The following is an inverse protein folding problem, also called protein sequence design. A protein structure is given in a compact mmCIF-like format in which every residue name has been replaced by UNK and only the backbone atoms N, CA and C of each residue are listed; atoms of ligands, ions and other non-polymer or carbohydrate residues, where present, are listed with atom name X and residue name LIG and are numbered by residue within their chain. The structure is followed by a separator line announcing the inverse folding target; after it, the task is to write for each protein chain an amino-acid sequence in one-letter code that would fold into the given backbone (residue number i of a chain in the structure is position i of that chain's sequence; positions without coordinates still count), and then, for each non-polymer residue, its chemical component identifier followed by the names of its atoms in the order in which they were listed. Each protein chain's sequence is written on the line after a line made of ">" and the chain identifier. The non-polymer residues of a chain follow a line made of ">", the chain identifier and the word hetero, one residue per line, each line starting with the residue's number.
data_IF_654398945630
#
_entry.id   IF_654398945630
#
_cell.length_a   1.000
_cell.length_b   1.000
_cell.length_c   1.000
_cell.angle_alpha   90.00
_cell.angle_beta   90.00
_cell.angle_gamma   90.00
#
_symmetry.space_group_name_H-M   'P 1'
#
loop_
_entity.id
_entity.type
_entity.pdbx_description
1 polymer ?
#
# COMPACT_ATOMS: atom_id res chain seq x y z
N UNK A 1 -1.05 21.04 14.82
CA UNK A 1 -1.08 21.15 13.47
C UNK A 1 -2.38 20.64 13.00
N UNK A 2 -3.14 21.34 11.74
CA UNK A 2 -4.27 20.94 11.50
C UNK A 2 -3.91 19.65 10.02
N UNK A 3 -4.43 18.75 10.24
CA UNK A 3 -4.43 17.80 8.77
C UNK A 3 -4.79 18.18 7.24
N UNK A 4 -3.79 17.95 6.55
CA UNK A 4 -3.57 18.46 5.30
C UNK A 4 -5.41 17.76 4.48
N UNK A 5 -5.05 16.15 4.99
CA UNK A 5 -5.86 15.50 4.15
C UNK A 5 -7.10 15.19 5.41
N UNK A 6 -8.54 15.10 4.91
CA UNK A 6 -9.03 14.83 6.35
C UNK A 6 -10.42 14.11 5.32
N UNK A 7 -10.38 12.66 5.49
CA UNK A 7 -11.64 11.81 5.05
C UNK A 7 -12.33 11.54 5.91
N UNK A 8 -13.62 11.65 5.74
CA UNK A 8 -14.93 11.29 6.35
C UNK A 8 -16.11 10.69 6.08
N UNK A 9 -16.16 10.07 6.67
CA UNK A 9 -17.68 8.81 6.43
C UNK A 9 -17.59 8.39 4.63
N UNK A 10 -16.74 7.78 4.22
CA UNK A 10 -16.34 7.73 3.18
C UNK A 10 -17.03 6.56 2.83
N UNK A 11 -18.22 6.43 1.91
CA UNK A 11 -18.62 5.41 1.14
C UNK A 11 -18.41 5.29 -0.01
N UNK A 12 -18.25 3.73 -0.82
CA UNK A 12 -17.93 3.50 -2.06
C UNK A 12 -18.88 2.52 -2.31
N UNK A 13 -19.42 2.90 -3.43
CA UNK A 13 -20.71 1.48 -3.94
C UNK A 13 -20.16 1.35 -5.33
N UNK A 14 -20.10 0.44 -5.70
CA UNK A 14 -20.10 0.02 -7.09
C UNK A 14 -21.54 -0.83 -7.63
N UNK A 15 -21.97 -0.19 -8.90
CA UNK A 15 -23.87 -0.47 -9.48
C UNK A 15 -23.02 -1.12 -10.52
N UNK A 16 -23.78 -2.16 -11.11
CA UNK A 16 -23.55 -2.35 -11.93
C UNK A 16 -24.44 -3.19 -12.36
N UNK A 17 -25.55 -2.71 -13.39
CA UNK A 17 -26.99 -3.33 -14.13
C UNK A 17 -28.13 -3.53 -12.70
N UNK A 18 -28.05 -4.34 -12.14
CA UNK A 18 -29.34 -5.02 -11.18
C UNK A 18 -28.26 -5.16 -9.85
N UNK A 19 -27.03 -5.26 -9.73
CA UNK A 19 -26.89 -5.52 -8.37
C UNK A 19 -25.79 -4.19 -7.95
N UNK A 20 -26.21 -3.61 -6.58
CA UNK A 20 -25.10 -2.61 -6.05
C UNK A 20 -24.27 -3.46 -4.68
N UNK A 21 -23.21 -3.36 -5.12
CA UNK A 21 -22.04 -4.04 -3.90
C UNK A 21 -21.43 -2.80 -2.96
N UNK A 22 -21.54 -2.38 -2.23
CA UNK A 22 -20.60 -1.96 -1.29
C UNK A 22 -19.21 -2.35 -0.92
N UNK A 23 -18.02 -1.34 -0.98
CA UNK A 23 -16.65 -1.96 -1.35
C UNK A 23 -15.75 -1.08 -0.57
N UNK A 24 -16.05 0.12 0.20
CA UNK A 24 -15.41 0.69 1.12
C UNK A 24 -17.24 1.22 1.66
N UNK A 25 -16.62 1.53 3.25
CA UNK A 25 -18.06 1.72 4.14
C UNK A 25 -17.46 2.71 5.42
N UNK A 26 -18.08 3.94 5.33
CA UNK A 26 -18.02 4.54 6.59
C UNK A 26 -16.46 5.01 7.12
N UNK A 27 -15.53 4.79 5.90
CA UNK A 27 -13.79 5.23 6.52
C UNK A 27 -13.86 6.11 6.19
N UNK A 28 -12.94 6.79 7.61
CA UNK A 28 -12.60 7.86 8.03
C UNK A 28 -11.04 8.00 8.62
N UNK A 29 -10.22 9.09 8.25
CA UNK A 29 -8.86 8.92 8.87
C UNK A 29 -8.48 10.36 8.64
N UNK A 30 -7.60 10.97 9.02
CA UNK A 30 -6.68 12.06 9.06
C UNK A 30 -5.04 11.81 8.41
N UNK A 31 -4.81 12.34 7.51
CA UNK A 31 -3.21 12.69 7.65
C UNK A 31 -2.59 13.95 7.44
N UNK A 32 -1.67 13.91 8.49
CA UNK A 32 -0.64 15.20 8.90
C UNK A 32 0.15 15.69 8.11
N UNK A 33 0.77 16.83 7.84
CA UNK A 33 1.91 17.98 7.14
C UNK A 33 3.12 16.61 7.60
N UNK A 34 3.95 16.21 7.13
CA UNK A 34 4.94 15.03 7.20
C UNK A 34 4.93 13.55 8.16
N UNK A 35 3.50 13.38 7.82
CA UNK A 35 3.32 12.10 8.93
C UNK A 35 3.01 11.12 7.58
N UNK A 36 3.82 9.83 8.29
CA UNK A 36 3.06 8.89 6.83
C UNK A 36 2.05 7.61 7.58
N UNK A 37 1.13 8.00 7.15
CA UNK A 37 -0.30 7.32 7.00
C UNK A 37 -0.20 6.14 6.71
N UNK A 38 0.34 4.73 7.06
CA UNK A 38 0.04 3.62 6.55
C UNK A 38 -1.18 2.87 6.56
N UNK A 39 -1.54 2.44 4.89
CA UNK A 39 -2.95 1.20 5.11
C UNK A 39 -2.53 -0.12 4.89
N UNK A 40 -2.90 -0.71 5.58
CA UNK A 40 -2.81 -2.37 5.50
C UNK A 40 -3.65 -3.17 5.32
N UNK A 41 -3.56 -4.22 4.79
CA UNK A 41 -4.50 -5.31 4.53
C UNK A 41 -4.18 -6.15 3.21
N UNK A 42 -5.37 -7.02 3.09
CA UNK A 42 -5.13 -7.97 2.10
C UNK A 42 -5.73 -7.38 0.55
N UNK A 43 -5.81 -8.01 -0.26
CA UNK A 43 -5.97 -8.12 -1.66
C UNK A 43 -7.55 -7.83 -1.40
N UNK A 44 -8.34 -6.70 -1.91
CA UNK A 44 -9.68 -6.80 -2.24
C UNK A 44 -10.58 -5.99 -0.84
N UNK A 45 -9.20 -5.69 -0.03
CA UNK A 45 -10.12 -5.32 1.22
C UNK A 45 -10.53 -3.68 1.19
N UNK A 46 -10.47 -3.27 0.08
CA UNK A 46 -10.97 -1.47 0.01
C UNK A 46 -9.59 -0.97 -0.06
N UNK A 47 -8.31 -0.66 0.00
CA UNK A 47 -6.93 0.40 0.31
C UNK A 47 -7.06 0.62 -1.18
N UNK A 48 -6.97 0.56 -2.41
CA UNK A 48 -6.57 1.38 -3.62
C UNK A 48 -8.60 1.73 -3.74
N UNK A 49 -9.38 1.46 -3.59
CA UNK A 49 -11.11 2.02 -4.18
C UNK A 49 -11.16 3.39 -2.99
N UNK A 50 -10.46 3.29 -1.62
CA UNK A 50 -10.66 4.55 -1.08
C UNK A 50 -9.46 5.84 -1.20
N UNK A 51 -8.18 5.08 -2.13
CA UNK A 51 -7.94 6.13 -2.81
C UNK A 51 -7.86 6.70 -4.02
N UNK A 52 -8.48 5.69 -4.43
CA UNK A 52 -8.78 6.31 -5.60
C UNK A 52 -10.10 7.36 -5.56
N UNK A 53 -11.06 7.10 -5.44
CA UNK A 53 -12.16 7.58 -5.01
C UNK A 53 -11.68 9.26 -4.36
N UNK A 54 -10.99 9.28 -3.72
CA UNK A 54 -10.99 10.77 -2.76
C UNK A 54 -9.82 11.66 -3.94
N UNK A 55 -9.28 10.86 -5.04
CA UNK A 55 -8.95 11.34 -6.27
C UNK A 55 -9.54 11.68 -7.20
N UNK A 56 -11.07 11.06 -7.44
CA UNK A 56 -12.29 11.15 -8.55
C UNK A 56 -11.42 10.32 -9.65
N UNK A 57 -10.39 8.96 -9.54
CA UNK A 57 -10.32 8.29 -9.96
C UNK A 57 -10.71 6.92 -10.61
N UNK A 58 -12.10 6.97 -10.10
CA UNK A 58 -13.07 6.12 -10.21
C UNK A 58 -13.89 6.05 -11.29
N UNK A 59 -14.20 5.18 -12.28
CA UNK A 59 -15.68 5.22 -13.28
C UNK A 59 -16.95 5.43 -12.80
N UNK A 60 -17.46 6.11 -13.82
CA UNK A 60 -19.40 6.60 -13.65
C UNK A 60 -19.91 5.35 -13.26
N UNK A 61 -19.67 4.10 -12.93
CA UNK A 61 -20.56 2.86 -12.22
C UNK A 61 -20.00 2.83 -10.71
N UNK A 62 -19.10 3.29 -10.36
CA UNK A 62 -18.83 3.89 -8.83
C UNK A 62 -19.88 5.18 -8.17
N UNK A 63 -21.36 5.12 -7.12
CA UNK A 63 -20.95 5.58 -6.43
C UNK A 63 -20.65 5.87 -5.20
N UNK A 64 -20.18 7.43 -4.78
CA UNK A 64 -19.07 8.01 -3.50
C UNK A 64 -20.31 8.50 -3.05
N UNK A 65 -19.65 8.82 -1.72
CA UNK A 65 -20.23 9.37 -0.48
C UNK A 65 -19.47 9.71 0.56
N UNK A 66 -19.78 10.59 1.19
CA UNK A 66 -18.82 11.20 2.52
C UNK A 66 -17.95 12.65 2.07
N UNK A 67 -16.75 12.40 2.31
CA UNK A 67 -16.26 14.26 2.08
C UNK A 67 -14.76 13.74 2.44
N UNK A 68 -13.97 14.50 1.07
CA UNK A 68 -12.21 14.28 1.28
C UNK A 68 -11.92 15.61 1.30
N UNK A 69 -11.40 16.16 2.50
CA UNK A 69 -10.78 17.35 2.27
C UNK A 69 -9.50 17.74 2.60
N UNK A 70 -8.94 17.82 1.72
CA UNK A 70 -7.12 18.48 1.16
C UNK A 70 -7.51 19.92 1.06
N UNK A 71 -6.52 20.63 2.50
CA UNK A 71 -6.39 21.89 2.82
C UNK A 71 -7.38 22.59 2.45
N UNK A 72 -8.47 22.08 3.04
CA UNK A 72 -9.96 22.92 3.28
C UNK A 72 -10.72 22.81 2.45
N UNK A 73 -10.51 22.22 0.96
CA UNK A 73 -11.08 22.35 -0.10
C UNK A 73 -11.85 20.59 0.13
N UNK A 74 -13.04 20.31 -0.58
CA UNK A 74 -13.74 19.46 -0.46
C UNK A 74 -13.48 18.56 -1.66
N UNK A 75 -12.65 17.36 -1.97
CA UNK A 75 -12.32 17.05 -2.85
C UNK A 75 -13.31 16.26 -3.88
N UNK A 76 -14.28 15.65 -3.36
CA UNK A 76 -15.51 14.61 -3.68
C UNK A 76 -16.25 15.84 -4.68
N UNK A 77 -16.39 16.97 -4.24
CA UNK A 77 -17.01 18.18 -4.54
C UNK A 77 -16.30 19.05 -5.24
N UNK A 78 -15.30 19.08 -6.07
CA UNK A 78 -14.66 19.99 -6.83
C UNK A 78 -15.08 19.17 -8.20
N UNK A 79 -14.68 19.86 -9.10
CA UNK A 79 -14.96 20.07 -10.85
C UNK A 79 -13.50 19.15 -11.30
N UNK A 80 -13.68 18.35 -12.58
CA UNK A 80 -13.03 17.99 -12.71
C UNK A 80 -11.39 19.00 -13.28
N UNK A 81 -11.51 20.16 -13.79
CA UNK A 81 -10.75 20.81 -13.59
C UNK A 81 -9.76 20.99 -12.71
N UNK A 82 -10.62 21.48 -11.57
CA UNK A 82 -9.85 21.54 -10.40
C UNK A 82 -8.94 20.33 -10.09
N UNK A 83 -9.66 19.41 -9.93
CA UNK A 83 -9.04 17.87 -9.74
C UNK A 83 -7.46 17.76 -10.50
N UNK A 84 -7.82 18.17 -11.83
CA UNK A 84 -6.94 17.96 -12.75
C UNK A 84 -5.54 19.20 -12.16
N UNK A 85 -5.91 20.79 -11.66
CA UNK A 85 -5.04 21.32 -11.37
C UNK A 85 -4.24 20.68 -10.19
N UNK A 86 -5.15 19.93 -8.96
CA UNK A 86 -4.19 19.44 -7.81
C UNK A 86 -3.31 18.27 -8.28
N UNK A 87 -4.08 17.60 -9.09
CA UNK A 87 -3.35 16.22 -9.55
C UNK A 87 -2.21 16.60 -9.93
N UNK A 88 -0.96 15.79 -9.66
CA UNK A 88 0.18 16.12 -10.53
C UNK A 88 1.22 17.10 -10.14
N UNK A 89 0.41 18.25 -9.22
CA UNK A 89 1.27 19.46 -8.54
C UNK A 89 1.46 18.95 -7.20
N UNK A 90 -0.30 18.85 -6.48
CA UNK A 90 0.28 19.20 -5.15
C UNK A 90 -0.06 17.68 -4.33
N UNK A 91 -0.87 17.10 -5.33
CA UNK A 91 -1.37 15.91 -4.84
C UNK A 91 -0.83 14.67 -6.09
N UNK A 92 0.33 14.02 -5.70
CA UNK A 92 0.58 13.00 -6.42
C UNK A 92 0.43 10.94 -5.92
N UNK A 93 0.38 10.22 -7.00
CA UNK A 93 0.11 9.02 -6.74
C UNK A 93 1.43 8.46 -7.55
N UNK A 94 2.17 7.27 -6.54
CA UNK A 94 3.22 6.39 -7.22
C UNK A 94 1.74 4.99 -7.47
N UNK A 95 1.56 5.19 -8.49
CA UNK A 95 0.98 3.09 -9.12
C UNK A 95 1.72 1.88 -8.28
N UNK A 96 0.97 0.93 -8.66
CA UNK A 96 1.57 0.02 -7.95
C UNK A 96 2.55 -1.09 -8.81
N UNK A 97 2.33 -0.67 -11.03
CA UNK A 97 3.39 -1.18 -11.45
C UNK A 97 3.65 -0.38 -13.03
N UNK A 98 5.31 -0.28 -12.52
CA UNK A 98 5.99 0.87 -13.42
C UNK A 98 5.64 0.83 -14.51
N UNK A 99 5.57 -0.41 -14.70
CA UNK A 99 5.44 -0.66 -16.52
C UNK A 99 3.95 -0.45 -17.23
N UNK A 100 3.54 -0.18 -16.12
CA UNK A 100 2.41 0.25 -17.15
C UNK A 100 1.55 1.42 -16.97
N UNK A 101 2.48 2.09 -15.81
CA UNK A 101 2.99 4.06 -15.93
C UNK A 101 3.73 4.34 -17.01
N UNK A 102 4.39 3.79 -17.80
CA UNK A 102 5.27 4.12 -19.00
C UNK A 102 4.75 4.03 -20.14
N UNK A 103 4.44 4.75 -21.16
CA UNK A 103 4.24 3.99 -22.30
C UNK A 103 5.76 3.38 -23.15
N UNK A 104 5.51 1.91 -23.85
CA UNK A 104 6.96 1.73 -23.85
C UNK A 104 6.59 2.45 -25.37
N UNK A 105 6.20 2.82 -26.62
CA UNK A 105 6.49 3.30 -27.52
C UNK A 105 7.52 4.90 -27.45
N UNK A 106 7.21 5.34 -26.57
CA UNK A 106 8.03 6.69 -26.32
C UNK A 106 9.89 6.45 -24.85
N UNK A 107 10.31 7.63 -25.36
CA UNK A 107 11.29 7.48 -24.56
C UNK A 107 11.32 8.30 -22.64
N UNK A 108 12.09 7.61 -22.37
CA UNK A 108 11.61 8.02 -20.88
C UNK A 108 11.91 9.64 -20.63
N UNK A 109 12.71 10.20 -21.43
CA UNK A 109 12.48 11.41 -21.37
C UNK A 109 11.82 12.58 -22.05
N UNK A 110 11.31 11.55 -23.15
CA UNK A 110 9.79 12.52 -23.60
C UNK A 110 8.70 12.46 -22.92
N UNK A 111 8.95 11.17 -21.96
CA UNK A 111 7.41 11.32 -20.96
C UNK A 111 7.96 12.21 -19.76
N UNK A 112 9.03 12.06 -18.77
CA UNK A 112 9.44 13.24 -18.40
C UNK A 112 9.37 14.62 -19.14
N UNK A 113 9.34 14.68 -19.99
CA UNK A 113 9.40 16.62 -20.48
C UNK A 113 7.82 16.23 -20.69
N UNK A 114 6.82 15.53 -20.76
CA UNK A 114 5.92 15.77 -21.00
C UNK A 114 4.90 16.05 -19.80
N UNK A 115 5.23 15.37 -18.65
CA UNK A 115 4.70 15.65 -17.24
C UNK A 115 5.05 17.19 -16.64
N UNK A 116 6.50 17.17 -17.26
CA UNK A 116 7.07 18.98 -16.43
C UNK A 116 6.04 19.66 -17.38
N UNK A 117 5.89 19.95 -18.37
CA UNK A 117 5.39 20.98 -19.45
C UNK A 117 4.23 21.08 -19.18
N UNK A 118 3.55 20.19 -18.88
CA UNK A 118 1.57 19.95 -18.83
C UNK A 118 1.84 20.86 -17.21
N UNK A 119 2.54 20.84 -16.00
CA UNK A 119 2.48 21.14 -14.91
C UNK A 119 3.44 22.52 -14.67
N UNK A 120 4.10 23.13 -15.46
CA UNK A 120 5.25 23.80 -15.51
C UNK A 120 5.05 24.70 -16.56
N UNK A 121 5.89 25.62 -16.49
CA UNK A 121 6.45 26.61 -17.52
C UNK A 121 7.43 26.31 -17.63
N UNK A 122 8.58 25.67 -17.20
CA UNK A 122 9.84 25.11 -17.37
C UNK A 122 10.23 25.27 -19.00
N UNK A 123 11.12 25.88 -19.92
CA UNK A 123 11.52 25.51 -21.00
C UNK A 123 12.20 23.92 -21.13
N UNK A 124 12.32 23.97 -22.65
CA UNK A 124 13.08 22.40 -22.82
C UNK A 124 14.24 21.90 -21.71
N UNK A 125 14.87 22.67 -21.88
CA UNK A 125 16.52 22.87 -21.10
C UNK A 125 16.31 23.01 -20.01
N UNK A 126 15.44 23.63 -19.34
CA UNK A 126 15.25 23.72 -17.47
C UNK A 126 14.51 22.24 -17.48
N UNK A 127 13.65 21.65 -18.40
CA UNK A 127 13.49 20.25 -18.38
C UNK A 127 14.19 19.32 -18.57
N UNK A 128 14.85 19.30 -19.07
CA UNK A 128 16.64 18.48 -19.21
C UNK A 128 17.38 18.40 -18.34
N UNK A 129 17.16 19.64 -17.59
CA UNK A 129 18.03 19.61 -16.89
C UNK A 129 17.65 19.04 -15.23
N UNK A 130 16.49 19.32 -14.89
CA UNK A 130 15.75 18.85 -13.88
C UNK A 130 15.50 17.54 -13.96
N UNK A 131 14.79 17.01 -15.19
CA UNK A 131 14.91 15.70 -15.47
C UNK A 131 16.30 14.64 -14.90
N UNK A 132 17.90 15.69 -15.66
CA UNK A 132 19.24 14.92 -15.23
C UNK A 132 19.08 14.90 -13.30
N UNK A 133 18.46 15.98 -12.75
CA UNK A 133 18.89 16.00 -11.06
C UNK A 133 17.96 14.81 -10.77
N UNK A 134 16.55 14.65 -11.18
CA UNK A 134 15.81 13.60 -10.61
C UNK A 134 16.30 12.58 -10.91
N UNK A 135 16.97 12.06 -11.72
CA UNK A 135 18.23 10.72 -12.01
C UNK A 135 18.76 10.23 -11.43
N UNK A 136 19.73 11.64 -11.10
CA UNK A 136 20.97 11.60 -10.45
C UNK A 136 20.13 11.39 -8.40
N UNK A 137 19.57 12.13 -8.17
CA UNK A 137 18.79 12.12 -6.75
C UNK A 137 18.04 10.61 -6.42
N UNK A 138 17.37 9.82 -7.57
CA UNK A 138 16.90 8.61 -7.38
C UNK A 138 18.31 7.46 -7.74
N UNK A 139 19.79 8.15 -7.69
CA UNK A 139 20.80 7.20 -8.03
C UNK A 139 20.88 6.11 -9.06
N UNK A 140 20.32 7.12 -10.16
CA UNK A 140 19.95 6.64 -11.71
C UNK A 140 21.66 6.82 -12.33
N UNK A 141 22.79 5.91 -12.67
CA UNK A 141 23.67 6.14 -13.01
C UNK A 141 23.35 6.67 -14.76
N UNK A 142 24.24 7.48 -15.26
CA UNK A 142 24.11 7.63 -16.68
C UNK A 142 22.64 8.75 -17.15
N UNK A 143 22.44 9.20 -16.82
CA UNK A 143 20.93 9.96 -16.95
C UNK A 143 20.76 10.45 -17.91
N UNK A 144 21.83 10.77 -18.75
CA UNK A 144 21.56 11.18 -20.26
C UNK A 144 21.73 10.16 -21.15
N UNK A 145 21.51 8.81 -20.92
CA UNK A 145 21.67 7.59 -21.71
C UNK A 145 20.02 6.92 -21.14
N UNK A 146 20.40 7.04 -20.36
CA UNK A 146 18.45 6.73 -19.42
C UNK A 146 17.32 7.41 -20.23
N UNK A 147 17.51 8.84 -20.45
CA UNK A 147 16.57 9.89 -21.06
C UNK A 147 16.66 9.26 -22.17
N UNK A 148 17.16 9.12 -23.09
CA UNK A 148 17.15 8.29 -24.76
C UNK A 148 16.72 6.62 -24.85
N UNK A 149 16.69 6.06 -23.66
CA UNK A 149 15.67 4.80 -23.14
C UNK A 149 14.65 4.67 -23.30
N UNK A 150 14.20 3.73 -24.08
CA UNK A 150 13.02 3.27 -23.81
C UNK A 150 12.52 2.34 -22.46
N UNK A 151 11.20 2.48 -22.10
CA UNK A 151 11.05 1.74 -20.64
C UNK A 151 11.29 0.27 -20.38
N UNK A 152 11.11 -0.54 -21.89
CA UNK A 152 11.35 -2.16 -21.99
C UNK A 152 13.01 -2.14 -21.81
N UNK A 153 14.07 -1.00 -21.71
CA UNK A 153 15.48 -1.31 -22.03
C UNK A 153 15.78 -1.09 -20.57
N UNK A 154 14.88 -0.95 -19.61
CA UNK A 154 14.95 -0.65 -18.35
C UNK A 154 14.84 -1.50 -17.19
N UNK A 155 15.32 -2.01 -15.78
CA UNK A 155 15.02 -2.56 -14.53
C UNK A 155 13.84 -2.36 -14.31
N UNK A 156 12.47 -3.05 -14.08
CA UNK A 156 11.78 -2.08 -12.72
C UNK A 156 11.69 -1.34 -11.85
N UNK A 157 13.04 -1.61 -11.04
CA UNK A 157 13.52 -1.30 -10.03
C UNK A 157 13.59 0.28 -10.68
N UNK A 158 14.56 0.55 -11.57
CA UNK A 158 14.90 1.39 -12.38
C UNK A 158 13.55 2.76 -12.41
N UNK A 159 12.63 1.70 -13.64
CA UNK A 159 11.78 2.23 -13.96
C UNK A 159 10.85 3.06 -12.60
N UNK A 160 10.39 2.01 -11.18
CA UNK A 160 9.88 2.42 -10.26
C UNK A 160 10.19 3.16 -9.74
N UNK A 161 11.97 3.56 -9.57
CA UNK A 161 12.65 5.02 -8.85
C UNK A 161 12.40 6.20 -9.84
N UNK A 162 12.42 6.46 -10.94
CA UNK A 162 11.86 7.27 -11.79
C UNK A 162 11.04 7.45 -11.52
N UNK A 163 9.72 7.10 -11.53
CA UNK A 163 8.70 7.26 -11.32
C UNK A 163 8.17 7.65 -9.80
N UNK A 164 8.84 7.39 -8.80
CA UNK A 164 8.61 7.91 -8.00
C UNK A 164 10.07 9.41 -8.02
N UNK A 165 10.44 9.43 -9.07
CA UNK A 165 11.06 10.67 -8.86
C UNK A 165 10.62 11.63 -9.78
N UNK A 166 9.77 11.41 -10.54
CA UNK A 166 8.13 12.42 -11.23
C UNK A 166 7.72 12.88 -9.88
N UNK A 167 7.04 11.28 -9.29
CA UNK A 167 6.20 12.09 -8.69
C UNK A 167 6.33 13.23 -6.59
N UNK A 168 7.93 13.49 -7.01
CA UNK A 168 8.33 14.06 -6.04
C UNK A 168 8.86 14.90 -6.70
N UNK A 169 8.92 15.64 -7.85
CA UNK A 169 9.85 16.27 -8.54
C UNK A 169 9.30 18.01 -8.45
N UNK A 170 7.56 18.09 -8.53
CA UNK A 170 6.64 18.94 -8.37
C UNK A 170 6.73 19.44 -6.41
N UNK A 171 7.56 18.80 -5.62
CA UNK A 171 7.32 19.49 -4.25
C UNK A 171 5.65 18.78 -3.60
N UNK A 172 4.97 17.44 -3.90
CA UNK A 172 3.75 17.58 -3.65
C UNK A 172 3.61 17.99 -2.00
N UNK A 173 2.63 18.14 -1.73
CA UNK A 173 2.23 18.72 -0.14
C UNK A 173 1.53 17.04 0.22
N UNK A 174 0.56 15.58 -0.82
CA UNK A 174 0.96 14.54 -0.29
C UNK A 174 0.94 13.67 -1.18
N UNK A 175 1.67 12.79 -1.20
CA UNK A 175 2.01 11.71 -1.95
C UNK A 175 0.91 10.61 -1.52
N UNK A 176 1.26 9.82 -2.30
CA UNK A 176 0.17 8.68 -2.54
C UNK A 176 0.57 7.73 -2.91
N UNK A 177 1.09 6.50 -2.25
CA UNK A 177 1.79 5.51 -2.38
C UNK A 177 1.07 4.09 -2.55
N UNK A 178 0.50 3.43 -3.83
CA UNK A 178 -0.53 2.40 -3.67
C UNK A 178 0.49 1.12 -4.40
N UNK A 179 0.50 0.06 -3.39
CA UNK A 179 1.47 -1.11 -3.29
C UNK A 179 2.87 -0.85 -3.97
N UNK A 180 3.75 0.21 -3.84
CA UNK A 180 4.41 1.07 -4.75
C UNK A 180 6.27 -0.11 -4.67
N UNK A 181 5.62 -1.57 -3.70
CA UNK A 181 6.92 -2.30 -3.95
C UNK A 181 6.43 -3.44 -4.72
N UNK A 182 5.12 -3.75 -4.68
CA UNK A 182 4.89 -5.32 -4.99
C UNK A 182 5.07 -5.64 -6.67
N UNK A 183 5.54 -6.83 -6.57
CA UNK A 183 6.41 -7.63 -7.69
C UNK A 183 7.47 -6.96 -8.40
N UNK A 184 8.61 -6.72 -7.13
CA UNK A 184 9.40 -6.00 -7.74
C UNK A 184 10.72 -7.31 -6.39
N UNK A 185 11.69 -7.68 -6.56
CA UNK A 185 12.67 -8.38 -5.68
C UNK A 185 12.93 -7.35 -4.50
N UNK A 186 13.53 -8.18 -3.46
CA UNK A 186 13.08 -8.07 -2.38
C UNK A 186 14.38 -6.62 -2.20
N UNK A 187 15.73 -7.20 -2.89
CA UNK A 187 16.76 -6.39 -2.57
C UNK A 187 16.50 -4.47 -2.83
N UNK A 188 15.47 -4.17 -4.41
CA UNK A 188 14.65 -3.15 -5.00
C UNK A 188 13.94 -2.42 -4.21
N UNK A 189 13.40 -3.74 -3.30
CA UNK A 189 12.10 -3.03 -2.89
C UNK A 189 12.81 -2.59 -1.29
N UNK A 190 13.80 -3.19 -1.11
CA UNK A 190 14.69 -2.46 0.29
C UNK A 190 15.06 -1.04 -0.15
N UNK A 191 15.64 -0.63 -1.29
CA UNK A 191 16.46 0.38 -1.75
C UNK A 191 15.07 1.71 -1.69
N UNK A 192 13.88 0.66 -2.57
CA UNK A 192 12.67 1.63 -2.65
C UNK A 192 12.03 2.14 -1.41
N UNK A 193 12.29 1.15 -0.67
CA UNK A 193 11.53 1.97 1.33
C UNK A 193 12.76 3.01 1.26
N UNK A 194 14.07 2.69 1.38
CA UNK A 194 14.54 3.85 2.10
C UNK A 194 14.58 4.92 1.48
N UNK A 195 14.52 4.64 -0.32
CA UNK A 195 13.99 6.43 -0.60
C UNK A 195 12.41 6.94 -0.18
N UNK A 196 11.27 6.13 0.10
CA UNK A 196 10.37 6.59 1.14
C UNK A 196 10.88 7.22 1.98
N UNK A 197 11.68 6.58 2.63
CA UNK A 197 11.85 7.20 4.48
C UNK A 197 12.47 7.97 4.21
N UNK A 198 13.71 8.32 3.11
CA UNK A 198 14.35 9.54 2.54
C UNK A 198 13.49 10.79 2.56
N UNK A 199 12.50 11.08 1.88
CA UNK A 199 11.23 11.91 1.25
C UNK A 199 10.61 11.95 2.68
N UNK A 200 10.33 10.84 3.54
CA UNK A 200 9.60 11.49 4.81
C UNK A 200 10.73 12.30 5.73
N UNK A 201 11.68 11.82 5.87
CA UNK A 201 12.23 12.88 6.96
C UNK A 201 12.48 13.81 6.72
N UNK A 202 12.72 14.77 5.03
CA UNK A 202 12.41 15.31 4.69
C UNK A 202 11.58 16.67 5.08
N UNK A 203 10.50 16.01 5.71
CA UNK A 203 9.07 16.49 6.30
C UNK A 203 8.25 17.52 5.20
N UNK A 204 8.54 17.44 4.08
CA UNK A 204 7.77 18.29 3.05
C UNK A 204 6.28 18.05 2.94
N UNK A 205 6.50 16.60 2.60
CA UNK A 205 5.56 16.02 2.17
C UNK A 205 4.49 14.97 3.51
N UNK A 206 3.59 15.21 3.52
CA UNK A 206 2.44 13.86 4.12
C UNK A 206 2.36 12.97 2.85
N UNK A 207 2.53 11.67 3.68
CA UNK A 207 2.16 10.44 2.92
C UNK A 207 1.42 9.34 3.08
N UNK A 208 0.47 8.77 2.07
CA UNK A 208 -0.19 7.56 2.34
C UNK A 208 0.36 6.57 1.72
N UNK A 209 0.84 5.80 2.57
CA UNK A 209 1.49 4.25 2.54
C UNK A 209 0.90 2.90 2.57
N UNK A 210 0.28 2.50 0.99
CA UNK A 210 -0.66 1.69 1.06
C UNK A 210 -0.27 0.30 0.54
N UNK A 211 -0.16 -0.86 1.68
CA UNK A 211 1.08 -1.89 1.20
C UNK A 211 -0.40 -3.35 1.85
N UNK A 212 -0.26 -4.54 1.39
CA UNK A 212 -0.38 -5.52 2.27
C UNK A 212 0.76 -6.14 3.01
N UNK A 213 1.81 -5.88 2.86
CA UNK A 213 3.51 -6.28 3.65
C UNK A 213 3.65 -5.19 4.53
N UNK A 214 3.40 -6.38 5.97
CA UNK A 214 3.69 -5.90 7.09
C UNK A 214 5.26 -5.08 7.54
N UNK A 215 5.98 -5.65 6.60
CA UNK A 215 7.58 -5.01 6.72
C UNK A 215 7.84 -4.04 6.02
N UNK A 216 7.18 -4.17 4.79
CA UNK A 216 7.06 -2.70 4.04
C UNK A 216 6.83 -1.40 5.24
N UNK A 217 5.74 -1.73 5.71
CA UNK A 217 5.18 -0.37 6.92
C UNK A 217 5.61 0.03 7.96
N UNK A 218 6.12 -1.69 8.38
CA UNK A 218 6.75 -1.07 9.91
C UNK A 218 8.17 -0.19 9.85
N UNK A 219 8.92 0.34 8.67
CA UNK A 219 9.62 1.06 8.18
C UNK A 219 9.55 2.47 8.09
N UNK A 220 8.43 2.31 7.33
CA UNK A 220 7.97 3.80 6.57
C UNK A 220 6.62 4.42 7.37
N UNK A 221 6.04 3.70 8.29
CA UNK A 221 4.38 4.61 8.58
C UNK A 221 4.99 4.74 9.68
N UNK A 222 4.26 6.01 10.05
CA UNK A 222 4.41 6.51 11.53
C UNK A 222 2.70 6.10 12.63
N UNK A 223 1.42 5.67 11.97
CA UNK A 223 0.42 5.16 12.25
C UNK A 223 -0.06 4.47 11.00
N UNK A 224 -0.86 3.44 11.35
CA UNK A 224 -1.13 2.63 10.57
C UNK A 224 -2.68 2.05 10.34
N UNK A 225 -3.34 2.51 9.74
CA UNK A 225 -5.00 1.49 9.72
C UNK A 225 -4.92 0.45 8.86
N UNK A 226 -5.86 -0.38 9.42
CA UNK A 226 -5.88 -1.32 9.00
C UNK A 226 -7.02 -2.22 8.31
N UNK A 227 -7.06 -1.96 7.19
CA UNK A 227 -8.68 -2.10 6.60
C UNK A 227 -8.85 -4.26 6.59
N UNK A 228 -9.93 -4.31 6.35
CA UNK A 228 -10.45 -5.06 5.53
C UNK A 228 -11.81 -5.32 5.59
N UNK A 229 -12.45 -5.85 4.36
CA UNK A 229 -13.65 -5.57 3.63
C UNK A 229 -14.77 -4.68 3.93
N UNK A 230 -13.85 -3.14 2.89
CA UNK A 230 -14.23 -2.25 3.03
C UNK A 230 -14.49 -1.30 3.87
N UNK A 231 -13.85 -2.16 5.48
CA UNK A 231 -14.03 -1.07 6.97
C UNK A 231 -12.48 -1.02 7.49
N UNK A 232 -12.03 -0.18 8.24
CA UNK A 232 -11.26 0.18 8.85
C UNK A 232 -11.55 -0.54 10.06
N UNK A 233 -10.78 -1.85 10.68
CA UNK A 233 -11.14 -2.48 11.48
C UNK A 233 -10.31 -2.49 12.62
N UNK A 234 -8.80 -2.16 12.19
CA UNK A 234 -7.78 -1.32 13.76
C UNK A 234 -7.02 -0.25 13.24
N UNK A 235 -7.01 0.18 14.02
CA UNK A 235 -5.92 1.50 14.02
C UNK A 235 -4.65 2.18 14.85
N UNK A 236 -3.44 2.18 14.34
CA UNK A 236 -2.44 2.84 15.51
C UNK A 236 -1.38 2.62 15.49
N UNK A 237 -0.35 2.83 16.37
CA UNK A 237 1.74 2.58 16.12
C UNK A 237 1.35 1.36 15.38
N UNK A 238 2.91 1.43 14.86
CA UNK A 238 3.38 -0.07 14.22
C UNK A 238 3.04 -0.92 15.68
N UNK A 239 3.72 -0.58 16.91
CA UNK A 239 4.24 -1.35 18.32
C UNK A 239 2.67 -1.79 18.69
N UNK A 240 1.19 -0.79 18.41
CA UNK A 240 -0.05 -1.30 19.02
C UNK A 240 -0.67 -2.43 17.83
N UNK A 241 -0.48 -1.99 16.57
CA UNK A 241 -0.83 -3.45 15.27
C UNK A 241 -0.10 -4.93 16.00
N UNK A 242 1.39 -4.71 16.17
CA UNK A 242 1.86 -6.11 16.15
C UNK A 242 1.83 -6.32 17.86
N UNK A 243 1.49 -5.85 18.63
CA UNK A 243 1.51 -6.63 20.20
C UNK A 243 0.52 -6.46 20.86
N UNK A 244 -0.68 -5.74 20.14
CA UNK A 244 -1.72 -4.85 21.25
C UNK A 244 -3.13 -4.67 20.21
N UNK A 245 -3.20 -5.78 18.89
CA UNK A 245 -4.08 -5.88 18.48
C UNK A 245 -5.12 -6.60 18.60
N UNK A 246 -6.71 -5.53 18.89
CA UNK A 246 -7.84 -6.48 19.33
C UNK A 246 -8.67 -7.05 18.10
N UNK A 247 -8.86 -6.55 17.13
CA UNK A 247 -9.61 -7.49 15.71
C UNK A 247 -9.07 -8.72 15.11
N UNK A 248 -9.31 -9.96 15.28
CA UNK A 248 -8.60 -11.11 14.61
C UNK A 248 -8.53 -11.01 12.99
N UNK A 249 -8.66 -9.72 12.70
CA UNK A 249 -8.16 -10.10 11.46
C UNK A 249 -6.91 -9.54 11.14
N UNK A 250 -6.34 -8.33 12.30
CA UNK A 250 -4.99 -7.38 12.52
C UNK A 250 -4.35 -9.26 13.22
N UNK A 251 -4.71 -9.84 13.88
CA UNK A 251 -3.97 -10.70 14.53
C UNK A 251 -3.52 -11.87 13.86
N UNK A 252 -4.27 -12.21 12.95
CA UNK A 252 -4.10 -13.28 11.54
C UNK A 252 -3.46 -12.38 10.84
N UNK A 253 -3.01 -10.89 10.46
CA UNK A 253 -2.19 -10.67 9.64
C UNK A 253 -0.55 -10.78 9.99
N UNK A 254 -0.83 -10.78 11.33
CA UNK A 254 0.43 -10.36 12.23
C UNK A 254 0.86 -12.09 12.26
N UNK A 255 -0.01 -12.42 12.52
CA UNK A 255 0.38 -14.10 13.00
C UNK A 255 1.66 -14.85 11.50
N UNK A 256 0.30 -14.19 10.52
CA UNK A 256 1.12 -14.80 8.85
C UNK A 256 2.44 -14.44 8.65
N UNK A 257 2.98 -13.26 9.50
CA UNK A 257 4.28 -12.79 9.15
C UNK A 257 5.10 -13.29 10.52
N UNK A 258 4.74 -13.76 11.55
CA UNK A 258 5.45 -14.61 12.50
C UNK A 258 5.61 -15.45 12.28
N UNK A 259 4.47 -16.51 11.50
CA UNK A 259 5.17 -17.56 10.91
C UNK A 259 5.60 -17.53 9.89
N UNK A 260 6.15 -17.16 9.01
CA UNK A 260 6.81 -16.78 8.15
C UNK A 260 8.74 -16.36 8.17
N UNK A 261 8.63 -15.84 9.51
CA UNK A 261 9.75 -15.44 10.20
C UNK A 261 10.27 -16.44 11.00
N UNK A 262 9.35 -17.13 11.37
CA UNK A 262 9.66 -18.16 12.73
C UNK A 262 10.36 -19.42 11.76
N UNK A 263 10.13 -20.06 10.59
CA UNK A 263 10.26 -20.99 9.60
C UNK A 263 11.91 -20.50 8.95
N UNK A 264 11.78 -19.55 8.70
CA UNK A 264 13.10 -18.79 8.24
C UNK A 264 14.69 -19.08 9.18
N UNK A 265 14.02 -18.65 10.05
CA UNK A 265 14.49 -18.63 11.50
C UNK A 265 15.31 -19.97 11.70
N UNK A 266 14.22 -21.29 11.79
CA UNK A 266 14.78 -22.67 12.13
C UNK A 266 15.12 -23.23 10.53
N UNK A 267 15.47 -22.78 9.38
CA UNK A 267 16.33 -23.08 8.11
C UNK A 267 17.42 -22.42 8.30
N UNK A 268 17.54 -21.24 8.85
CA UNK A 268 19.32 -20.68 8.85
C UNK A 268 19.76 -21.39 9.93
N UNK A 269 19.17 -21.80 11.25
CA UNK A 269 19.49 -22.18 12.20
C UNK A 269 19.47 -23.69 12.53
N UNK A 270 19.32 -24.21 11.44
CA UNK A 270 19.61 -25.80 11.44
C UNK A 270 18.56 -26.86 12.45
N UNK A 271 16.91 -26.35 13.26
CA UNK A 271 16.43 -26.31 13.82
C UNK A 271 15.67 -27.49 13.26
N UNK A 272 15.05 -28.76 13.78
CA UNK A 272 14.58 -29.40 13.04
C UNK A 272 12.73 -28.83 12.70
N UNK A 273 12.52 -29.29 11.50
CA UNK A 273 11.35 -28.74 11.00
C UNK A 273 10.53 -29.65 11.96
N UNK A 274 8.99 -28.72 12.59
CA UNK A 274 8.36 -29.54 13.04
C UNK A 274 7.35 -29.42 12.12
N UNK A 275 7.17 -30.81 11.90
CA UNK A 275 6.24 -31.65 11.50
C UNK A 275 4.45 -30.72 11.65
N UNK A 276 3.68 -30.22 11.34
CA UNK A 276 2.54 -29.77 11.13
C UNK A 276 1.46 -29.95 12.07
N UNK A 277 1.53 -31.06 12.41
CA UNK A 277 0.75 -32.30 13.42
C UNK A 277 1.12 -31.78 15.18
N UNK A 278 1.79 -30.60 15.29
CA UNK A 278 1.98 -30.82 17.29
C UNK A 278 2.39 -28.91 17.02
N UNK A 279 0.98 -28.39 16.76
CA UNK A 279 0.59 -27.02 17.32
C UNK A 279 -0.70 -26.98 18.28
N UNK A 280 -0.89 -27.88 18.95
CA UNK A 280 -1.89 -27.00 19.75
C UNK A 280 -1.23 -27.79 21.35
N UNK A 281 -0.22 -27.26 22.18
CA UNK A 281 -0.25 -27.43 23.78
C UNK A 281 1.10 -26.17 23.93
N UNK A 282 0.88 -24.94 23.90
CA UNK A 282 1.72 -24.08 25.13
C UNK A 282 1.40 -23.30 25.79
N UNK A 283 0.27 -23.39 26.64
CA UNK A 283 -0.13 -22.22 27.77
C UNK A 283 -1.13 -23.02 29.00
N UNK A 284 -0.97 -23.48 29.45
CA UNK A 284 -0.32 -23.74 31.11
C UNK A 284 -0.10 -22.65 31.67
N UNK A 285 -0.95 -21.48 31.10
CA UNK A 285 -0.54 -20.88 32.38
C UNK A 285 -1.91 -20.02 32.32
N UNK A 286 -3.04 -20.44 33.52
CA UNK A 286 -3.98 -19.90 34.26
C UNK A 286 -4.61 -20.79 35.19
N UNK A 287 -4.24 -20.33 36.11
CA UNK A 287 -4.73 -21.81 37.84
C UNK A 287 -5.98 -22.35 37.53
N UNK A 288 -6.01 -23.45 38.32
CA UNK A 288 -7.25 -24.21 39.44
C UNK A 288 -8.36 -23.99 39.42
N UNK A 289 -9.07 -25.00 38.58
CA UNK A 289 -9.97 -25.58 39.45
C UNK A 289 -11.07 -26.20 38.43
N UNK A 290 -10.98 -28.02 38.70
CA UNK A 290 -12.18 -28.81 37.96
C UNK A 290 -11.93 -29.82 36.89
N UNK A 291 -11.46 -30.81 37.40
CA UNK A 291 -11.89 -32.10 37.11
C UNK A 291 -13.10 -31.97 36.31
N UNK A 292 -13.06 -32.79 34.54
CA UNK A 292 -13.64 -33.98 34.33
C UNK A 292 -13.96 -34.50 32.93
N UNK A 293 -13.41 -35.40 32.83
CA UNK A 293 -13.82 -36.59 31.55
C UNK A 293 -13.54 -36.22 29.89
N UNK A 294 -12.10 -36.65 30.01
CA UNK A 294 -11.90 -36.85 28.22
C UNK A 294 -12.63 -38.47 28.23
N UNK A 295 -13.63 -38.71 27.30
CA UNK A 295 -14.44 -39.83 27.05
C UNK A 295 -15.14 -39.79 26.05
N UNK A 296 -15.53 -38.48 25.17
CA UNK A 296 -16.53 -38.41 24.31
C UNK A 296 -15.70 -38.21 22.59
N UNK A 297 -14.53 -37.96 22.45
CA UNK A 297 -13.74 -37.55 21.56
C UNK A 297 -13.43 -38.44 20.23
N UNK A 298 -13.69 -39.13 20.58
CA UNK A 298 -12.84 -41.07 19.88
C UNK A 298 -14.00 -41.27 18.95
N UNK A 299 -14.66 -40.77 18.60
CA UNK A 299 -15.86 -41.60 17.86
C UNK A 299 -16.20 -41.00 16.26
N UNK A 300 -15.53 -39.70 15.90
CA UNK A 300 -15.90 -38.89 15.31
C UNK A 300 -14.63 -39.09 14.15
N UNK A 301 -13.61 -39.32 14.35
CA UNK A 301 -12.20 -39.06 13.42
C UNK A 301 -12.23 -40.55 12.17
N UNK A 302 -13.27 -41.77 13.09
CA UNK A 302 -13.24 -42.87 12.15
C UNK A 302 -14.10 -43.00 10.66
N UNK A 303 -14.95 -41.65 10.75
CA UNK A 303 -16.35 -41.90 9.67
C UNK A 303 -15.54 -40.63 8.24
N UNK A 304 -14.67 -40.12 8.29
CA UNK A 304 -14.22 -39.22 7.01
C UNK A 304 -13.64 -40.41 6.23
N UNK A 305 -12.57 -40.73 6.93
CA UNK A 305 -11.43 -41.65 5.92
C UNK A 305 -12.18 -42.72 5.26
N UNK A 306 -13.40 -42.87 4.65
CA UNK A 306 -14.03 -43.51 4.00
C UNK A 306 -15.15 -42.92 2.60
N UNK A 307 -14.29 -41.62 2.58
CA UNK A 307 -14.63 -40.62 1.10
C UNK A 307 -14.45 -40.69 0.23
N UNK A 308 -12.49 -40.84 0.35
CA UNK A 308 -11.52 -39.99 -0.72
C UNK A 308 -11.18 -41.40 -1.48
N UNK A 309 -11.16 -42.95 -1.52
CA UNK A 309 -11.00 -43.68 -2.34
C UNK A 309 -12.34 -44.17 -3.74
N UNK A 310 -12.93 -43.44 -3.64
CA UNK A 310 -14.02 -43.87 -4.55
C UNK A 310 -14.36 -42.93 -6.04
N UNK A 311 -13.16 -42.30 -6.44
CA UNK A 311 -13.62 -41.47 -7.74
C UNK A 311 -12.25 -41.85 -8.38
N UNK A 312 -11.68 -43.33 -8.64
CA UNK A 312 -10.59 -42.98 -9.87
C UNK A 312 -11.46 -44.17 -10.91
#
# INVERSE_FOLDING_TARGET
>A
MSAILKVENLNVTLTQRKSSKKLVEEVSFEVRPGECLGILGESGSGKSMTVKSVLGLLDKNFQISGRAIFDGQDLLRESKEELRRLRGSRITMVLQNPMTCFDPLYRIGSQMAETFATHTTWSAQEIRSHSLEILAQMRIRNGEEVLEKYPHQLSGGMLQRIMIGIAMALEPELLIADEPTTAIDAITQYEILEEFVRIKKEKHTAMLFITHDLGAISKVADRVLVMNSGHIVDSGTFEHILMHANDPYTRMLVEKRSAVMHRYRQVLHGDPILSQNQTLNRSQVLNEKGLLNEKQFLDESQILNRKENAAC
#
